data_IF_840277191721
#
_entry.id   IF_840277191721
#
_cell.length_a   1.000
_cell.length_b   1.000
_cell.length_c   1.000
_cell.angle_alpha   90.00
_cell.angle_beta   90.00
_cell.angle_gamma   90.00
#
_symmetry.space_group_name_H-M   'P 1'
#
loop_
_entity.id
_entity.type
_entity.pdbx_description
1 polymer ?
#
# COMPACT_ATOMS: atom_id res chain seq x y z
N UNK A 1 -23.47 -7.63 -1.12
CA UNK A 1 -22.71 -7.84 -2.57
C UNK A 1 -23.16 -6.54 -3.17
N UNK A 2 -24.68 -5.98 -3.01
CA UNK A 2 -24.77 -4.92 -3.82
C UNK A 2 -23.90 -3.59 -3.18
N UNK A 3 -23.55 -3.11 -1.92
CA UNK A 3 -22.59 -2.52 -1.68
C UNK A 3 -21.41 -2.54 -1.73
N UNK A 4 -21.27 -3.65 -2.64
CA UNK A 4 -19.22 -3.77 -2.63
C UNK A 4 -19.14 -3.89 -4.04
N UNK A 5 -20.51 -3.75 -5.01
CA UNK A 5 -20.25 -3.28 -6.53
C UNK A 5 -20.05 -1.96 -6.16
N UNK A 6 -21.16 -1.44 -5.89
CA UNK A 6 -20.92 0.43 -5.83
C UNK A 6 -19.68 0.92 -5.41
N UNK A 7 -19.04 0.61 -4.39
CA UNK A 7 -17.31 0.80 -4.36
C UNK A 7 -16.43 0.22 -5.56
N UNK A 8 -16.46 -0.41 -6.33
CA UNK A 8 -16.05 -0.93 -7.44
C UNK A 8 -16.47 0.03 -8.74
N UNK A 9 -17.34 0.17 -8.64
CA UNK A 9 -18.23 1.18 -9.90
C UNK A 9 -17.23 3.07 -9.57
N UNK A 10 -17.57 2.93 -8.16
CA UNK A 10 -16.85 4.78 -7.67
C UNK A 10 -15.30 4.25 -7.59
N UNK A 11 -14.80 3.35 -7.53
CA UNK A 11 -13.10 2.97 -8.15
C UNK A 11 -12.90 3.72 -9.12
N UNK A 12 -13.59 2.67 -10.32
CA UNK A 12 -13.39 2.70 -11.98
C UNK A 12 -13.70 4.85 -12.50
N UNK A 13 -14.51 5.67 -11.74
CA UNK A 13 -14.88 7.04 -11.68
C UNK A 13 -13.60 7.58 -11.02
N UNK A 14 -13.55 6.98 -9.83
CA UNK A 14 -12.35 8.14 -9.16
C UNK A 14 -11.36 8.03 -9.92
N UNK A 15 -10.94 7.18 -10.17
CA UNK A 15 -9.40 7.13 -11.07
C UNK A 15 -9.61 7.88 -12.33
N UNK A 16 -10.60 7.48 -13.03
CA UNK A 16 -10.92 8.82 -14.04
C UNK A 16 -10.95 10.33 -13.89
N UNK A 17 -10.48 10.56 -12.43
CA UNK A 17 -10.79 12.22 -11.99
C UNK A 17 -9.57 12.42 -11.58
N UNK A 18 -8.16 12.69 -12.16
CA UNK A 18 -7.28 13.24 -11.93
C UNK A 18 -7.19 14.85 -11.98
N UNK A 19 -6.99 15.53 -11.27
CA UNK A 19 -7.10 17.00 -11.00
C UNK A 19 -6.56 17.22 -12.44
N UNK A 20 -6.75 17.66 -13.20
CA UNK A 20 -5.89 18.59 -14.53
C UNK A 20 -5.41 19.88 -13.96
N UNK A 21 -4.08 20.42 -13.67
CA UNK A 21 -3.72 21.25 -12.97
C UNK A 21 -3.78 22.69 -14.17
N UNK A 22 -4.71 23.52 -14.15
CA UNK A 22 -5.32 23.68 -15.22
C UNK A 22 -3.66 24.70 -16.03
N UNK A 23 -2.90 24.77 -16.73
CA UNK A 23 -1.86 25.74 -17.74
C UNK A 23 -2.97 26.83 -18.42
N UNK A 24 -2.53 27.98 -18.76
CA UNK A 24 -2.82 29.37 -19.10
C UNK A 24 -2.80 29.05 -20.69
N UNK A 25 -2.21 27.99 -20.99
CA UNK A 25 -1.88 27.04 -22.57
C UNK A 25 -2.62 26.27 -22.94
N UNK A 26 -3.89 25.97 -23.91
CA UNK A 26 -4.11 24.50 -23.95
C UNK A 26 -2.93 23.88 -24.63
N UNK A 27 -2.54 22.84 -23.32
CA UNK A 27 -1.66 22.21 -23.40
C UNK A 27 -2.24 20.10 -22.85
N UNK A 28 -2.02 19.25 -24.20
CA UNK A 28 -2.67 18.28 -23.66
C UNK A 28 -1.71 17.14 -24.02
N UNK A 29 -1.87 15.98 -22.74
CA UNK A 29 -1.20 14.82 -23.18
C UNK A 29 -2.09 14.04 -23.59
N UNK A 30 -1.73 13.51 -24.66
CA UNK A 30 -3.12 12.07 -25.78
C UNK A 30 -2.20 10.59 -26.22
N UNK A 31 -3.00 10.25 -26.11
CA UNK A 31 -1.83 9.00 -26.89
C UNK A 31 -2.09 8.92 -28.45
N UNK A 32 -1.03 8.37 -28.61
CA UNK A 32 -1.15 7.88 -30.30
C UNK A 32 -0.28 6.68 -30.31
N UNK A 33 -0.06 6.18 -31.65
CA UNK A 33 0.58 5.21 -32.16
C UNK A 33 1.64 5.39 -33.21
N UNK A 34 2.80 4.85 -33.44
CA UNK A 34 3.96 5.40 -34.19
C UNK A 34 3.30 4.63 -35.35
N UNK A 35 3.20 5.04 -36.28
CA UNK A 35 2.96 4.63 -37.63
C UNK A 35 3.79 4.02 -38.88
N UNK A 36 5.02 5.70 -38.57
CA UNK A 36 5.74 5.54 -39.81
C UNK A 36 7.34 5.54 -38.74
N UNK A 37 8.35 4.98 -38.75
CA UNK A 37 9.86 5.71 -38.90
C UNK A 37 10.58 6.79 -39.54
N UNK A 38 10.58 8.05 -39.76
CA UNK A 38 10.89 8.75 -41.29
C UNK A 38 12.47 8.48 -41.00
N UNK A 39 13.07 8.77 -39.81
CA UNK A 39 14.30 9.14 -39.59
C UNK A 39 14.96 8.13 -38.22
N UNK A 40 15.84 7.68 -38.47
CA UNK A 40 16.46 6.42 -37.12
C UNK A 40 17.99 6.10 -37.43
N UNK A 41 18.97 7.50 -36.27
CA UNK A 41 20.34 7.33 -36.10
C UNK A 41 20.44 7.41 -34.78
N UNK A 42 21.44 6.75 -34.15
CA UNK A 42 21.84 6.25 -33.17
C UNK A 42 21.77 8.03 -31.91
N UNK A 43 21.53 9.14 -32.78
CA UNK A 43 21.26 10.43 -32.11
C UNK A 43 19.92 11.33 -32.10
N UNK A 44 19.11 10.30 -33.07
CA UNK A 44 17.83 11.14 -33.18
C UNK A 44 16.83 9.95 -34.28
N UNK A 45 15.85 10.51 -33.59
CA UNK A 45 14.41 9.69 -34.19
C UNK A 45 13.57 10.93 -34.53
N UNK A 46 13.59 10.61 -35.92
CA UNK A 46 12.10 11.25 -36.25
C UNK A 46 10.95 10.38 -36.60
N UNK A 47 9.77 10.97 -36.00
CA UNK A 47 8.53 9.24 -36.20
C UNK A 47 7.28 9.95 -36.75
N UNK A 48 6.76 9.34 -37.16
CA UNK A 48 5.08 9.87 -37.40
C UNK A 48 3.98 9.38 -36.82
N UNK A 49 3.43 9.73 -36.14
CA UNK A 49 2.38 9.82 -34.41
C UNK A 49 0.91 9.76 -35.31
N UNK A 50 -0.03 8.66 -35.16
CA UNK A 50 -1.17 9.13 -35.45
C UNK A 50 -1.65 9.60 -34.10
N UNK A 51 -2.74 10.01 -33.68
CA UNK A 51 -3.15 10.35 -32.27
C UNK A 51 -4.60 9.70 -32.37
N UNK A 52 -4.57 9.24 -30.99
CA UNK A 52 -5.57 8.23 -30.82
C UNK A 52 -6.84 9.31 -30.10
N UNK A 53 -6.79 10.46 -29.33
CA UNK A 53 -6.93 10.94 -28.39
C UNK A 53 -6.75 12.25 -28.42
N UNK A 54 -8.48 12.88 -27.28
CA UNK A 54 -7.81 14.07 -27.54
C UNK A 54 -8.75 15.58 -28.30
N UNK A 55 -7.79 16.89 -28.56
CA UNK A 55 -8.19 17.36 -30.22
C UNK A 55 -8.46 17.40 -31.49
N UNK A 56 -6.93 16.96 -31.15
CA UNK A 56 -6.14 16.57 -32.61
C UNK A 56 -6.67 14.66 -33.26
N UNK A 57 -7.28 14.14 -32.47
CA UNK A 57 -7.66 12.65 -32.99
C UNK A 57 -7.84 12.53 -33.85
N UNK A 58 -7.20 11.51 -34.90
CA UNK A 58 -7.32 11.06 -35.86
C UNK A 58 -6.09 11.94 -37.09
N UNK A 59 -5.57 12.68 -36.18
CA UNK A 59 -4.58 13.54 -37.01
C UNK A 59 -2.93 12.93 -36.83
N UNK A 60 -2.21 13.06 -37.54
CA UNK A 60 -1.11 12.89 -37.42
C UNK A 60 -0.06 13.96 -37.31
N UNK A 61 1.03 13.50 -36.49
CA UNK A 61 1.64 14.35 -36.04
C UNK A 61 3.51 13.74 -36.15
N UNK A 62 4.52 14.80 -36.77
CA UNK A 62 5.41 14.01 -36.82
C UNK A 62 6.26 14.91 -35.38
N UNK A 63 7.38 14.04 -34.81
CA UNK A 63 7.80 13.98 -33.71
C UNK A 63 9.40 13.78 -33.99
N UNK A 64 10.06 14.80 -33.53
CA UNK A 64 11.73 14.73 -33.42
C UNK A 64 11.88 14.76 -32.02
N UNK A 65 12.85 13.58 -31.40
CA UNK A 65 13.66 13.07 -30.49
C UNK A 65 15.16 13.52 -31.16
N UNK A 66 15.59 14.24 -30.04
CA UNK A 66 17.24 14.09 -29.81
C UNK A 66 17.72 13.12 -28.39
N UNK A 67 18.30 12.49 -29.28
CA UNK A 67 19.49 11.26 -28.51
C UNK A 67 20.65 11.35 -27.89
N UNK A 68 20.91 11.36 -26.64
CA UNK A 68 21.67 11.45 -25.63
C UNK A 68 23.23 10.99 -26.01
N UNK A 69 22.89 9.70 -26.44
CA UNK A 69 23.87 8.45 -25.89
C UNK A 69 23.78 7.80 -24.57
N UNK A 70 22.50 8.70 -23.65
CA UNK A 70 22.75 8.03 -22.40
C UNK A 70 21.54 6.98 -21.92
N UNK A 71 21.50 5.95 -21.84
CA UNK A 71 20.38 4.97 -21.72
C UNK A 71 19.82 5.05 -20.37
N UNK A 72 19.95 6.17 -19.38
CA UNK A 72 19.11 6.70 -18.52
C UNK A 72 17.95 7.86 -19.23
N UNK A 73 18.50 8.51 -19.83
CA UNK A 73 17.54 9.23 -20.37
C UNK A 73 17.05 9.05 -21.64
N UNK A 74 17.88 8.30 -22.83
CA UNK A 74 17.16 7.80 -23.88
C UNK A 74 16.22 6.53 -24.14
N UNK A 75 15.32 6.58 -24.90
CA UNK A 75 14.35 5.44 -24.83
C UNK A 75 14.33 5.50 -26.65
N UNK A 76 14.66 4.15 -27.28
CA UNK A 76 14.77 4.23 -28.72
C UNK A 76 13.09 3.49 -28.55
N UNK A 77 12.47 4.27 -29.44
CA UNK A 77 10.88 3.65 -30.31
C UNK A 77 11.04 3.19 -31.13
N UNK A 78 10.29 2.28 -31.91
CA UNK A 78 9.75 1.48 -32.75
C UNK A 78 8.56 1.72 -33.36
N UNK A 79 7.98 1.24 -34.69
CA UNK A 79 7.21 1.34 -35.31
C UNK A 79 6.25 0.52 -34.85
N UNK A 80 4.82 0.75 -34.36
CA UNK A 80 3.38 0.13 -33.77
C UNK A 80 4.20 0.41 -31.75
N UNK A 81 4.98 1.10 -31.60
CA UNK A 81 4.97 1.60 -29.85
C UNK A 81 3.56 2.68 -30.05
N UNK A 82 2.96 2.46 -29.21
CA UNK A 82 2.01 3.60 -28.45
C UNK A 82 2.68 4.66 -27.53
N UNK A 83 2.45 5.46 -27.67
CA UNK A 83 3.09 6.53 -26.98
C UNK A 83 2.26 7.78 -26.09
N UNK A 84 2.67 8.47 -25.17
CA UNK A 84 2.39 9.71 -24.65
C UNK A 84 2.23 10.87 -25.31
N UNK A 85 1.93 11.49 -26.34
CA UNK A 85 2.34 12.81 -26.56
C UNK A 85 2.06 14.10 -25.97
N UNK A 86 2.60 14.76 -25.68
CA UNK A 86 2.51 16.30 -25.03
C UNK A 86 2.36 16.96 -26.35
N UNK A 87 1.13 17.57 -26.42
CA UNK A 87 1.05 18.27 -27.84
C UNK A 87 0.47 20.21 -26.89
N UNK A 88 1.37 21.23 -27.28
CA UNK A 88 0.96 22.52 -26.97
C UNK A 88 -0.04 22.73 -28.65
N UNK A 89 -1.06 23.70 -28.40
CA UNK A 89 -1.46 23.97 -29.53
C UNK A 89 -1.77 25.56 -29.04
N UNK A 90 -2.31 26.78 -30.43
CA UNK A 90 -2.84 27.97 -30.31
C UNK A 90 -3.48 27.90 -31.31
N UNK A 91 -4.73 28.25 -31.09
CA UNK A 91 -5.81 28.71 -31.84
C UNK A 91 -6.22 27.74 -32.72
N UNK A 92 -5.94 26.19 -32.16
CA UNK A 92 -6.21 25.25 -33.01
C UNK A 92 -4.83 24.13 -33.80
N UNK A 93 -3.94 24.94 -33.76
CA UNK A 93 -3.03 24.96 -34.97
C UNK A 93 -1.86 23.96 -33.60
N UNK A 94 -1.14 23.24 -33.76
CA UNK A 94 -0.05 22.45 -33.18
C UNK A 94 1.01 23.28 -33.28
N UNK A 95 1.76 23.80 -32.12
CA UNK A 95 2.67 24.36 -31.73
C UNK A 95 4.00 23.26 -31.93
N UNK A 96 3.97 22.61 -30.77
CA UNK A 96 5.22 21.93 -30.35
C UNK A 96 4.30 20.36 -30.10
N UNK A 97 5.12 19.29 -30.40
CA UNK A 97 5.02 17.93 -30.18
C UNK A 97 6.10 17.47 -29.46
N UNK A 98 5.43 16.31 -28.22
CA UNK A 98 7.02 15.54 -27.92
C UNK A 98 6.56 14.15 -27.73
N UNK A 99 6.86 13.43 -27.67
CA UNK A 99 6.91 12.14 -26.55
C UNK A 99 7.27 12.16 -25.71
N UNK A 100 6.50 11.91 -24.35
CA UNK A 100 6.98 11.77 -23.35
C UNK A 100 7.80 10.63 -22.61
N UNK A 101 6.20 9.77 -23.32
CA UNK A 101 6.65 8.02 -22.32
C UNK A 101 6.32 7.14 -23.49
N UNK A 102 6.38 6.07 -23.13
CA UNK A 102 5.73 4.73 -23.89
C UNK A 102 4.43 4.44 -22.97
N UNK A 103 3.34 4.19 -23.62
CA UNK A 103 2.36 3.51 -23.08
C UNK A 103 2.42 2.62 -22.58
N UNK A 104 2.40 1.69 -21.04
CA UNK A 104 2.25 0.85 -20.51
C UNK A 104 1.39 0.44 -19.88
N UNK A 105 0.11 1.14 -19.60
CA UNK A 105 -1.00 0.79 -19.03
C UNK A 105 -2.16 -0.48 -19.33
N UNK A 106 -1.72 -0.74 -20.62
CA UNK A 106 -2.79 -1.61 -21.25
C UNK A 106 -1.93 -3.06 -20.46
N UNK A 107 -0.41 -3.21 -20.99
CA UNK A 107 0.05 -4.52 -20.41
C UNK A 107 0.22 -4.49 -18.99
N UNK A 108 0.26 -2.96 -18.06
CA UNK A 108 -0.35 -3.12 -16.45
C UNK A 108 -1.54 -4.27 -15.98
N UNK A 109 -2.19 -3.31 -17.00
CA UNK A 109 -3.50 -3.62 -16.59
C UNK A 109 -3.94 -4.82 -16.69
N UNK A 110 -3.25 -5.72 -17.55
CA UNK A 110 -3.58 -7.21 -18.50
C UNK A 110 -2.67 -7.68 -16.94
N UNK A 111 -1.59 -7.75 -16.00
CA UNK A 111 -1.02 -8.14 -15.39
C UNK A 111 -1.99 -7.88 -13.92
N UNK A 112 -2.64 -7.04 -13.98
CA UNK A 112 -3.63 -6.39 -12.36
C UNK A 112 -4.70 -7.50 -12.66
N UNK A 113 -5.73 -7.79 -13.90
CA UNK A 113 -6.33 -8.72 -14.16
C UNK A 113 -6.21 -9.68 -13.98
N UNK A 114 -4.56 -10.28 -14.27
CA UNK A 114 -4.62 -11.76 -13.93
C UNK A 114 -4.16 -11.59 -12.77
N UNK A 115 -3.46 -11.58 -11.96
CA UNK A 115 -3.78 -11.10 -10.76
C UNK A 115 -5.03 -11.30 -9.54
N UNK A 116 -5.84 -10.13 -10.35
CA UNK A 116 -7.33 -10.76 -9.03
C UNK A 116 -7.63 -11.91 -9.48
N UNK A 117 -8.16 -12.07 -10.65
CA UNK A 117 -8.70 -13.56 -11.25
C UNK A 117 -8.05 -14.67 -10.66
N UNK A 118 -6.27 -14.48 -10.56
CA UNK A 118 -5.47 -15.64 -9.66
C UNK A 118 -6.16 -15.48 -7.81
N UNK A 119 -6.58 -14.32 -7.36
CA UNK A 119 -7.00 -14.47 -6.07
C UNK A 119 -8.12 -14.81 -6.29
N UNK A 120 -9.28 -14.67 -7.04
CA UNK A 120 -10.81 -15.17 -7.24
C UNK A 120 -10.73 -16.94 -7.04
N UNK A 121 -9.68 -17.40 -8.43
CA UNK A 121 -9.58 -18.71 -8.50
C UNK A 121 -9.53 -19.37 -7.29
N UNK A 122 -8.33 -19.18 -6.47
CA UNK A 122 -7.99 -20.02 -5.82
C UNK A 122 -8.70 -19.50 -4.46
N UNK A 123 -8.82 -18.55 -3.51
CA UNK A 123 -9.84 -17.52 -2.63
C UNK A 123 -11.09 -17.50 -2.90
N UNK A 124 -11.58 -18.37 -4.13
CA UNK A 124 -13.24 -17.66 -3.96
C UNK A 124 -13.80 -16.39 -3.80
N UNK A 125 -14.88 -16.90 -2.98
CA UNK A 125 -15.26 -15.30 -2.47
C UNK A 125 -14.50 -14.65 -1.17
N UNK A 126 -14.05 -15.21 -0.71
CA UNK A 126 -12.89 -14.50 -0.49
C UNK A 126 -11.46 -13.82 -0.72
N UNK A 127 -11.19 -14.20 -2.19
CA UNK A 127 -10.41 -13.97 -2.92
C UNK A 127 -11.19 -12.65 -3.56
N UNK A 128 -12.46 -12.37 -3.87
CA UNK A 128 -13.36 -11.45 -4.34
C UNK A 128 -12.83 -10.04 -3.07
N UNK A 129 -12.93 -10.73 -2.15
CA UNK A 129 -12.89 -9.60 -0.94
C UNK A 129 -11.74 -8.66 -0.81
N UNK A 130 -10.94 -9.99 -1.11
CA UNK A 130 -9.42 -9.46 -1.38
C UNK A 130 -9.04 -8.42 -1.83
N UNK A 131 -9.09 -8.88 -3.13
CA UNK A 131 -9.33 -7.94 -4.56
C UNK A 131 -10.33 -6.58 -4.11
N UNK A 132 -11.30 -6.64 -3.48
CA UNK A 132 -12.04 -5.15 -2.92
C UNK A 132 -11.19 -4.15 -2.05
N UNK A 133 -10.56 -5.23 -1.02
CA UNK A 133 -9.99 -4.85 0.06
C UNK A 133 -8.88 -4.28 -0.26
N UNK A 134 -7.62 -4.57 -1.18
CA UNK A 134 -6.91 -4.06 -1.78
C UNK A 134 -6.88 -2.75 -2.82
N UNK A 135 -8.12 -2.78 -3.21
CA UNK A 135 -8.44 -1.45 -4.23
C UNK A 135 -8.77 -0.59 -3.20
N UNK A 136 -9.58 -0.87 -2.37
CA UNK A 136 -9.86 0.35 -1.21
C UNK A 136 -8.59 0.43 -0.63
N UNK A 137 -7.38 0.06 -0.08
CA UNK A 137 -6.22 0.43 0.24
C UNK A 137 -5.54 1.17 -0.24
N UNK A 138 -5.91 0.88 -1.16
CA UNK A 138 -4.46 1.93 -3.20
C UNK A 138 -5.36 3.31 -3.19
N UNK A 139 -6.82 3.54 -2.91
CA UNK A 139 -7.56 4.29 -2.91
C UNK A 139 -7.61 5.19 -1.84
N UNK A 140 -7.66 4.44 -0.77
CA UNK A 140 -7.37 5.43 0.40
C UNK A 140 -5.84 5.98 0.37
N UNK A 141 -4.83 5.89 0.36
CA UNK A 141 -3.62 5.68 0.20
C UNK A 141 -3.40 6.83 -1.01
N UNK A 142 -4.22 7.09 -2.16
CA UNK A 142 -3.71 7.39 -3.42
C UNK A 142 -4.84 9.10 -3.32
N UNK A 143 -6.13 9.02 -2.67
CA UNK A 143 -7.20 9.69 -2.58
C UNK A 143 -7.46 10.60 -0.86
N UNK A 144 -6.54 10.31 -0.09
CA UNK A 144 -6.55 10.64 1.67
C UNK A 144 -5.36 10.94 1.61
N UNK A 145 -4.67 9.83 2.01
CA UNK A 145 -3.20 9.74 2.35
C UNK A 145 -2.24 10.71 2.01
N UNK A 146 -2.39 10.96 0.85
CA UNK A 146 -1.42 11.98 -0.27
C UNK A 146 -1.94 13.23 -0.30
N UNK A 147 -3.53 13.33 -0.85
CA UNK A 147 -3.76 15.06 -0.65
C UNK A 147 -3.53 15.64 0.92
N UNK A 148 -4.25 14.72 2.06
CA UNK A 148 -3.63 14.94 3.43
C UNK A 148 -2.34 15.64 3.20
N UNK A 149 -1.31 15.22 3.35
CA UNK A 149 0.01 15.04 3.40
C UNK A 149 0.33 16.62 2.27
N UNK A 150 -0.17 16.61 1.29
CA UNK A 150 0.17 17.96 0.15
C UNK A 150 -0.83 18.59 0.48
N UNK A 151 -1.96 18.75 1.40
CA UNK A 151 -2.56 19.85 1.62
C UNK A 151 -1.73 20.40 3.51
N UNK A 152 -0.70 19.92 4.38
CA UNK A 152 0.24 20.54 4.78
C UNK A 152 -0.09 19.63 6.41
N UNK A 153 -0.67 18.22 6.14
CA UNK A 153 -1.04 17.86 7.26
C UNK A 153 0.21 17.11 7.81
N UNK A 154 0.37 16.57 9.34
CA UNK A 154 1.80 16.46 9.70
C UNK A 154 1.51 14.91 9.19
N UNK A 155 2.83 14.47 8.46
CA UNK A 155 2.56 13.31 7.69
C UNK A 155 2.72 11.70 8.90
N UNK A 156 3.32 11.76 9.92
CA UNK A 156 3.51 10.15 10.71
C UNK A 156 2.03 10.32 11.25
N UNK A 157 1.10 11.54 12.11
CA UNK A 157 0.04 11.20 12.80
C UNK A 157 -1.27 10.83 11.32
N UNK A 158 -0.90 11.84 10.44
CA UNK A 158 -1.77 11.55 9.34
C UNK A 158 -1.77 9.70 8.72
N UNK A 159 -0.88 9.81 8.71
CA UNK A 159 -0.72 7.81 7.84
C UNK A 159 -0.74 7.32 9.29
N UNK A 160 -0.25 6.98 11.02
CA UNK A 160 -1.30 6.47 11.57
C UNK A 160 -2.99 6.28 11.74
N UNK A 161 -3.34 7.47 11.24
CA UNK A 161 -5.11 7.57 11.45
C UNK A 161 -5.64 6.96 10.05
N UNK A 162 -4.93 6.91 8.88
CA UNK A 162 -4.65 6.31 7.71
C UNK A 162 -5.18 4.59 8.11
N UNK A 163 -3.43 4.75 8.04
CA UNK A 163 -2.85 3.39 8.06
C UNK A 163 -4.18 2.27 9.32
N UNK A 164 -4.81 2.87 10.32
CA UNK A 164 -5.65 2.06 10.96
C UNK A 164 -7.20 2.71 10.41
N UNK A 165 -7.52 3.54 9.70
CA UNK A 165 -8.63 3.12 8.81
C UNK A 165 -8.93 2.16 8.00
N UNK A 166 -7.54 1.43 7.25
CA UNK A 166 -7.20 0.89 6.06
C UNK A 166 -7.16 -0.19 6.85
N UNK A 167 -6.55 -0.76 8.32
CA UNK A 167 -6.50 -2.36 8.77
C UNK A 167 -7.76 -2.66 9.17
N UNK A 168 -8.57 -1.33 9.83
CA UNK A 168 -10.10 -1.31 10.21
C UNK A 168 -10.96 -2.22 9.00
N UNK A 169 -11.05 -1.10 7.93
CA UNK A 169 -11.78 -1.69 6.85
C UNK A 169 -11.48 -3.03 6.22
N UNK A 170 -9.78 -3.14 5.74
CA UNK A 170 -9.67 -4.53 5.34
C UNK A 170 -10.03 -5.63 6.08
N UNK A 171 -9.66 -5.75 7.35
CA UNK A 171 -10.13 -6.48 8.29
C UNK A 171 -11.60 -7.24 8.49
N UNK A 172 -12.34 -6.09 8.42
CA UNK A 172 -13.82 -5.94 8.56
C UNK A 172 -14.38 -6.49 6.57
N UNK A 173 -13.88 -6.12 5.98
CA UNK A 173 -14.33 -6.49 4.60
C UNK A 173 -13.90 -8.06 4.33
N UNK A 174 -12.81 -8.43 4.67
CA UNK A 174 -12.41 -10.11 4.42
C UNK A 174 -12.54 -11.43 5.93
N UNK A 175 -12.70 -10.28 6.83
CA UNK A 175 -13.10 -11.74 7.57
C UNK A 175 -14.41 -11.08 8.71
N UNK A 176 -15.18 -10.28 8.17
CA UNK A 176 -16.42 -9.26 8.56
C UNK A 176 -16.24 -9.26 10.44
N UNK A 177 -17.46 -8.87 10.78
CA UNK A 177 -17.63 -8.07 11.94
C UNK A 177 -17.40 -9.14 13.21
N UNK A 178 -16.63 -9.81 13.84
CA UNK A 178 -16.08 -10.81 14.65
C UNK A 178 -15.30 -10.63 16.06
N UNK A 179 -15.24 -11.04 16.55
CA UNK A 179 -13.95 -10.79 17.66
C UNK A 179 -12.64 -11.09 17.52
N UNK A 180 -12.23 -12.37 16.37
CA UNK A 180 -11.06 -12.31 15.44
C UNK A 180 -11.14 -11.28 15.03
N UNK A 181 -11.72 -10.57 14.12
CA UNK A 181 -11.57 -8.98 13.81
C UNK A 181 -11.15 -8.13 14.52
N UNK A 182 -11.79 -8.04 15.63
CA UNK A 182 -11.38 -7.15 16.42
C UNK A 182 -10.12 -6.97 17.53
N UNK A 183 -9.81 -8.60 17.60
CA UNK A 183 -8.21 -8.78 18.04
C UNK A 183 -7.27 -8.51 17.00
N UNK A 184 -7.41 -8.68 15.78
CA UNK A 184 -6.40 -8.47 14.54
C UNK A 184 -6.43 -7.06 14.75
N UNK A 185 -7.52 -6.47 14.55
CA UNK A 185 -7.05 -4.63 14.41
C UNK A 185 -6.87 -4.11 15.42
N UNK A 186 -7.02 -3.96 16.94
CA UNK A 186 -6.47 -3.81 17.40
C UNK A 186 -4.76 -4.09 17.97
N UNK A 187 -4.94 -5.23 17.55
CA UNK A 187 -3.00 -5.91 17.62
C UNK A 187 -2.02 -5.39 16.48
N UNK A 188 -2.81 -5.35 15.11
CA UNK A 188 -1.92 -4.62 14.05
C UNK A 188 -2.04 -3.17 14.25
N UNK A 189 -2.73 -2.17 14.67
CA UNK A 189 -2.59 -0.87 15.34
C UNK A 189 -2.18 -0.83 16.50
N UNK A 190 -1.81 -1.53 16.92
CA UNK A 190 -0.51 -1.40 18.35
C UNK A 190 0.95 -1.75 17.63
N UNK A 191 0.61 -2.82 16.93
CA UNK A 191 2.02 -3.09 16.30
C UNK A 191 2.76 -2.26 15.29
N UNK A 192 1.80 -1.49 14.75
CA UNK A 192 1.92 -0.45 13.65
C UNK A 192 2.59 1.20 14.83
N UNK A 193 2.07 1.53 15.75
CA UNK A 193 2.16 2.46 16.18
C UNK A 193 3.67 2.33 17.28
N UNK A 194 3.66 1.07 18.01
CA UNK A 194 4.74 0.55 18.28
C UNK A 194 6.53 0.29 17.14
N UNK A 195 6.02 0.24 15.73
CA UNK A 195 6.86 0.36 14.59
C UNK A 195 7.20 1.88 14.67
N UNK A 196 6.31 2.76 14.45
CA UNK A 196 6.59 4.01 14.11
C UNK A 196 6.96 4.86 15.55
N UNK A 197 6.62 4.64 16.34
CA UNK A 197 7.24 4.89 17.52
C UNK A 197 8.91 5.00 17.72
N UNK A 198 9.33 3.49 17.37
CA UNK A 198 10.43 3.26 17.32
C UNK A 198 11.19 4.02 16.08
N UNK A 199 10.58 3.93 15.14
CA UNK A 199 11.16 4.49 14.03
C UNK A 199 11.29 6.10 14.47
N UNK A 200 10.68 6.73 14.95
CA UNK A 200 10.56 8.16 15.18
C UNK A 200 11.55 8.45 15.73
N UNK A 201 11.92 7.54 17.13
CA UNK A 201 12.94 7.62 18.11
C UNK A 201 14.61 7.42 17.41
N UNK A 202 14.20 6.21 16.57
CA UNK A 202 15.61 5.58 16.00
C UNK A 202 15.99 7.21 15.03
N UNK A 203 15.30 7.62 14.09
CA UNK A 203 15.43 9.17 13.36
C UNK A 203 15.66 10.01 13.72
N UNK A 204 15.09 10.34 15.21
CA UNK A 204 16.01 11.59 15.81
C UNK A 204 17.03 11.18 16.25
N UNK A 205 17.68 9.92 16.69
CA UNK A 205 19.23 9.82 17.90
C UNK A 205 19.63 9.77 16.59
N UNK A 206 19.73 8.87 15.03
CA UNK A 206 20.58 8.65 14.62
C UNK A 206 20.93 10.10 13.32
N UNK A 207 19.54 11.16 13.73
CA UNK A 207 19.90 12.41 12.87
C UNK A 207 19.33 12.43 11.46
N UNK A 208 18.50 11.53 11.13
CA UNK A 208 17.75 11.25 9.36
C UNK A 208 17.39 12.42 9.11
N UNK A 209 18.13 12.86 8.26
CA UNK A 209 17.27 14.17 7.46
C UNK A 209 15.87 14.13 6.79
N UNK A 210 15.57 12.93 5.91
CA UNK A 210 14.75 12.38 5.12
C UNK A 210 15.52 12.60 3.93
N UNK A 211 16.13 12.63 3.30
CA UNK A 211 16.90 12.79 2.41
C UNK A 211 17.56 11.80 1.65
N UNK A 212 17.54 10.54 2.14
CA UNK A 212 17.86 9.31 2.33
C UNK A 212 17.52 9.07 0.41
N UNK A 213 16.76 9.56 -0.69
CA UNK A 213 16.08 9.06 -1.65
C UNK A 213 16.33 10.63 -2.55
N UNK A 214 16.54 10.07 -3.70
CA UNK A 214 16.14 11.19 -4.56
C UNK A 214 15.06 12.33 -4.98
N UNK A 215 13.92 10.90 -4.96
CA UNK A 215 12.60 11.35 -4.72
C UNK A 215 12.51 12.46 -3.67
N UNK A 216 12.43 12.13 -3.09
CA UNK A 216 12.69 13.45 -1.18
C UNK A 216 13.33 14.86 -1.86
N UNK A 217 14.35 15.23 -2.78
CA UNK A 217 14.81 15.69 -2.77
C UNK A 217 14.33 16.55 -4.39
N UNK A 218 13.73 15.96 -5.08
CA UNK A 218 12.66 16.07 -6.09
C UNK A 218 11.47 17.40 -5.88
N UNK A 219 11.18 16.23 -4.06
CA UNK A 219 9.96 17.50 -3.97
C UNK A 219 9.77 18.82 -3.24
N UNK A 220 11.65 19.04 -2.77
CA UNK A 220 11.67 20.09 -2.99
C UNK A 220 11.48 21.59 -4.27
N UNK A 221 11.39 20.91 -5.13
CA UNK A 221 11.01 22.10 -6.50
C UNK A 221 9.41 22.04 -6.59
N UNK A 222 8.56 21.49 -5.58
CA UNK A 222 7.32 21.52 -5.74
C UNK A 222 7.04 23.31 -5.11
N UNK A 223 6.33 24.07 -5.84
CA UNK A 223 6.05 25.22 -5.51
C UNK A 223 4.98 25.54 -4.35
N UNK A 224 4.92 26.41 -3.56
CA UNK A 224 4.12 26.70 -2.44
C UNK A 224 3.78 25.35 -1.10
N UNK A 225 4.18 24.64 -0.84
CA UNK A 225 4.41 23.51 -0.23
C UNK A 225 5.66 22.94 0.71
N UNK A 226 5.12 23.09 2.20
CA UNK A 226 6.29 23.15 2.90
C UNK A 226 6.14 21.61 3.22
N UNK A 227 7.31 20.35 2.82
CA UNK A 227 7.46 19.30 3.62
C UNK A 227 8.01 19.16 4.91
N UNK A 228 7.70 18.33 5.73
CA UNK A 228 8.09 17.84 6.54
C UNK A 228 8.75 16.15 6.46
N UNK A 229 9.99 16.71 5.63
CA UNK A 229 11.13 14.84 4.84
C UNK A 229 11.43 14.21 5.99
N UNK A 230 11.38 14.36 6.89
CA UNK A 230 11.17 13.59 8.38
C UNK A 230 10.27 12.53 8.64
N UNK A 231 8.77 13.61 8.66
CA UNK A 231 8.18 12.70 8.73
C UNK A 231 7.29 12.54 7.48
N UNK A 232 8.14 12.50 6.41
CA UNK A 232 7.30 12.08 5.16
C UNK A 232 8.53 10.34 5.21
N UNK A 233 9.18 10.33 5.10
CA UNK A 233 10.05 9.04 5.98
C UNK A 233 9.68 7.85 6.88
N UNK A 234 9.06 8.49 8.07
CA UNK A 234 8.74 7.97 8.98
C UNK A 234 6.96 7.64 8.76
N UNK A 235 6.22 8.02 7.36
CA UNK A 235 5.26 7.58 7.23
C UNK A 235 5.38 6.52 6.19
N UNK A 236 6.50 6.65 5.66
CA UNK A 236 7.05 5.13 4.33
C UNK A 236 7.16 4.39 5.09
N UNK A 237 7.77 4.31 6.02
CA UNK A 237 8.35 3.33 7.24
C UNK A 237 7.07 3.02 7.60
N UNK A 238 6.23 3.67 8.07
CA UNK A 238 4.43 3.16 8.64
C UNK A 238 4.05 2.16 8.09
N UNK A 239 3.46 2.96 6.53
CA UNK A 239 3.05 2.26 5.70
C UNK A 239 3.42 0.82 5.28
N UNK A 240 4.91 1.03 4.88
CA UNK A 240 5.51 -0.41 4.64
C UNK A 240 5.33 -1.81 5.90
N UNK A 241 5.64 -1.01 7.34
CA UNK A 241 5.13 -1.77 8.26
C UNK A 241 3.46 -2.46 8.23
N UNK A 242 2.68 -1.64 8.33
CA UNK A 242 1.30 -2.09 7.94
C UNK A 242 0.82 -3.46 7.34
N UNK A 243 1.21 -3.58 6.19
CA UNK A 243 0.89 -4.83 5.31
C UNK A 243 1.33 -6.56 6.41
N UNK A 244 2.82 -6.17 6.63
CA UNK A 244 3.36 -7.06 7.32
C UNK A 244 3.13 -7.49 8.92
N UNK A 245 2.45 -6.30 9.45
CA UNK A 245 1.67 -6.35 11.05
C UNK A 245 0.68 -6.81 10.50
N UNK A 246 -0.25 -6.45 9.65
CA UNK A 246 -1.37 -6.55 9.34
C UNK A 246 -1.95 -8.14 9.29
N UNK A 247 -0.90 -8.97 7.71
CA UNK A 247 -1.05 -10.70 7.88
C UNK A 247 -0.85 -10.70 9.05
N UNK A 248 -0.05 -10.55 10.53
CA UNK A 248 0.36 -11.12 11.69
C UNK A 248 -1.24 -11.18 12.36
N UNK A 249 -1.13 -10.31 12.34
CA UNK A 249 -2.77 -9.86 13.42
C UNK A 249 -3.57 -10.35 12.87
N UNK A 250 -4.13 -11.21 11.73
CA UNK A 250 -5.05 -12.09 11.40
C UNK A 250 -5.02 -13.25 10.92
N UNK A 251 -3.54 -13.64 11.00
CA UNK A 251 -2.78 -14.86 11.19
C UNK A 251 -3.37 -15.38 12.78
N UNK A 252 -2.72 -14.39 13.87
CA UNK A 252 -2.63 -14.90 15.57
C UNK A 252 -3.80 -15.16 16.09
N UNK A 253 -5.29 -14.25 14.91
CA UNK A 253 -6.17 -13.89 15.74
C UNK A 253 -7.28 -14.74 15.06
N UNK A 254 -6.94 -15.52 13.82
CA UNK A 254 -7.18 -16.69 13.03
C UNK A 254 -6.88 -18.57 14.27
N UNK A 255 -5.52 -18.50 14.51
CA UNK A 255 -5.46 -19.83 15.45
C UNK A 255 -5.90 -19.27 16.72
N UNK A 256 -6.67 -18.58 17.63
CA UNK A 256 -6.89 -17.72 18.64
C UNK A 256 -8.43 -18.26 18.53
N UNK A 257 -9.28 -17.95 17.53
CA UNK A 257 -10.51 -17.66 16.98
C UNK A 257 -11.17 -20.02 16.65
N UNK A 258 -9.88 -20.46 15.48
CA UNK A 258 -9.42 -22.02 15.67
C UNK A 258 -9.38 -22.63 16.70
N UNK A 259 -9.06 -22.36 17.85
CA UNK A 259 -8.80 -22.91 19.43
C UNK A 259 -9.82 -22.87 20.31
N UNK A 260 -10.36 -21.60 19.65
CA UNK A 260 -12.00 -21.28 20.58
C UNK A 260 -13.06 -22.43 19.99
N UNK A 261 -13.13 -22.52 19.01
CA UNK A 261 -14.13 -23.30 18.00
C UNK A 261 -14.12 -24.88 18.59
N UNK A 262 -12.75 -25.13 17.97
CA UNK A 262 -12.76 -25.99 18.95
C UNK A 262 -12.77 -26.89 20.09
N UNK A 263 -12.15 -25.33 21.03
CA UNK A 263 -12.67 -26.15 22.36
C UNK A 263 -13.00 -24.88 23.18
N UNK A 264 -14.53 -24.63 22.87
CA UNK A 264 -15.34 -23.86 23.65
C UNK A 264 -14.94 -23.58 25.18
N UNK A 265 -14.69 -24.97 26.04
CA UNK A 265 -13.60 -24.56 27.71
C UNK A 265 -12.84 -24.03 27.47
N UNK A 266 -11.62 -23.41 26.74
CA UNK A 266 -10.55 -23.09 26.63
C UNK A 266 -10.32 -22.25 27.20
N UNK A 267 -9.39 -22.03 28.16
CA UNK A 267 -9.39 -20.77 29.59
C UNK A 267 -8.36 -19.28 28.60
N UNK A 268 -8.76 -18.56 28.86
CA UNK A 268 -8.03 -17.49 28.33
C UNK A 268 -6.59 -17.66 27.71
N UNK A 269 -5.65 -18.01 29.35
CA UNK A 269 -4.59 -18.56 29.13
C UNK A 269 -3.77 -19.68 28.01
N UNK A 270 -4.93 -20.34 27.95
CA UNK A 270 -4.57 -21.82 26.79
C UNK A 270 -5.25 -20.87 25.33
N UNK A 271 -6.08 -20.11 25.04
CA UNK A 271 -6.19 -19.51 23.92
C UNK A 271 -4.81 -18.19 23.70
N UNK A 272 -4.35 -17.64 24.50
CA UNK A 272 -3.16 -16.98 24.82
C UNK A 272 -1.75 -17.89 24.31
N UNK A 273 -1.66 -18.70 24.48
CA UNK A 273 -0.80 -19.56 24.83
C UNK A 273 -0.36 -20.46 23.20
N UNK A 274 -1.91 -20.88 22.50
CA UNK A 274 -2.08 -21.12 21.00
C UNK A 274 -1.25 -19.71 20.79
N UNK A 275 -1.87 -18.69 20.58
CA UNK A 275 -1.50 -17.44 19.53
C UNK A 275 -0.10 -17.37 19.83
N UNK A 276 0.60 -17.44 20.64
CA UNK A 276 1.91 -17.27 21.17
C UNK A 276 2.83 -18.16 20.29
N UNK A 277 2.27 -19.29 20.48
CA UNK A 277 3.02 -20.74 19.65
C UNK A 277 2.93 -20.32 18.13
N UNK A 278 1.43 -20.18 17.52
CA UNK A 278 1.34 -20.02 16.12
C UNK A 278 2.45 -18.42 16.20
N UNK A 279 2.67 -17.85 17.22
CA UNK A 279 3.80 -16.48 16.70
C UNK A 279 4.69 -16.52 16.42
N UNK A 280 5.83 -17.66 17.05
CA UNK A 280 6.89 -18.13 17.13
C UNK A 280 6.84 -18.73 15.93
N UNK A 281 6.19 -19.64 15.72
CA UNK A 281 6.73 -20.31 14.34
C UNK A 281 7.08 -19.69 13.12
N UNK A 282 5.94 -18.27 13.13
CA UNK A 282 5.81 -17.78 11.81
C UNK A 282 7.04 -16.31 11.89
N UNK A 283 7.07 -16.00 13.26
CA UNK A 283 8.08 -14.84 13.43
C UNK A 283 9.55 -14.87 12.27
N UNK A 284 9.98 -15.85 12.49
CA UNK A 284 11.25 -16.06 12.01
C UNK A 284 11.50 -15.98 10.59
N UNK A 285 10.12 -16.58 9.87
CA UNK A 285 10.04 -16.28 8.62
C UNK A 285 9.16 -14.70 8.11
N UNK A 286 8.46 -14.29 8.71
CA UNK A 286 8.20 -13.22 8.62
C UNK A 286 9.09 -12.10 8.09
N UNK A 287 10.33 -11.82 9.47
CA UNK A 287 11.09 -10.90 9.77
C UNK A 287 12.02 -11.22 8.55
N UNK A 288 12.22 -12.68 7.85
CA UNK A 288 13.17 -12.93 6.73
C UNK A 288 12.24 -12.13 5.39
N UNK A 289 11.23 -12.13 5.02
CA UNK A 289 10.55 -12.02 4.07
C UNK A 289 11.05 -10.15 4.11
N UNK A 290 10.34 -9.25 5.41
CA UNK A 290 10.66 -7.83 5.18
C UNK A 290 12.31 -7.92 4.59
N UNK A 291 13.55 -8.09 5.75
CA UNK A 291 14.69 -8.94 5.39
C UNK A 291 15.03 -8.32 3.49
N UNK A 292 14.63 -9.35 3.18
CA UNK A 292 14.55 -9.64 1.64
C UNK A 292 14.26 -8.82 0.92
N UNK A 293 12.88 -8.25 1.22
CA UNK A 293 11.62 -7.46 0.53
C UNK A 293 12.46 -6.31 0.16
N UNK A 294 12.86 -5.31 1.39
CA UNK A 294 14.02 -3.95 1.88
C UNK A 294 15.44 -4.26 0.95
N UNK A 295 15.76 -5.09 1.41
CA UNK A 295 17.22 -5.25 0.54
C UNK A 295 17.27 -5.96 -0.95
N UNK A 296 16.30 -6.62 -1.23
CA UNK A 296 16.05 -6.51 -2.74
C UNK A 296 15.61 -5.12 -3.61
N UNK A 297 14.24 -4.23 -2.55
CA UNK A 297 14.21 -2.91 -3.24
C UNK A 297 15.47 -2.31 -2.81
N UNK A 298 16.67 -2.15 -2.30
CA UNK A 298 18.08 -1.56 -2.12
C UNK A 298 19.13 -1.85 -3.07
N UNK A 299 18.60 -3.15 -3.82
CA UNK A 299 19.84 -3.87 -4.80
C UNK A 299 21.01 -2.78 -5.53
N UNK A 300 20.02 -1.88 -6.22
CA UNK A 300 20.89 -0.91 -6.85
C UNK A 300 21.94 -0.15 -5.76
N UNK A 301 21.56 0.16 -5.22
CA UNK A 301 22.32 1.38 -4.08
C UNK A 301 23.38 0.16 -3.19
N UNK A 302 23.09 -1.26 -3.34
CA UNK A 302 24.03 -2.44 -2.54
C UNK A 302 25.41 -2.49 -4.03
N UNK A 303 24.48 -2.65 -4.88
CA UNK A 303 25.40 -3.11 -6.07
C UNK A 303 26.95 -1.53 -6.26
N UNK A 304 26.28 -0.12 -6.40
CA UNK A 304 27.00 0.72 -6.20
C UNK A 304 27.95 0.84 -5.21
N UNK A 305 27.75 0.39 -3.83
CA UNK A 305 28.59 0.96 -2.95
C UNK A 305 29.94 -0.15 -2.90
N UNK A 306 29.28 -1.62 -3.53
CA UNK A 306 30.13 -2.80 -3.69
C UNK A 306 30.90 -2.38 -5.04
N UNK A 307 30.44 -2.02 -5.70
CA UNK A 307 31.22 -1.54 -6.74
C UNK A 307 32.64 -0.43 -6.98
N UNK A 308 32.00 0.77 -5.85
CA UNK A 308 33.11 1.51 -5.38
C UNK A 308 33.74 1.03 -4.46
N UNK A 309 33.64 0.43 -3.99
CA UNK A 309 34.64 -0.57 -3.09
C UNK A 309 34.40 0.04 -1.34
N UNK A 310 33.14 0.77 -0.96
CA UNK A 310 32.94 1.58 -0.25
C UNK A 310 33.07 0.93 1.20
N UNK A 311 33.51 1.34 2.06
CA UNK A 311 34.08 0.54 3.44
C UNK A 311 32.67 0.57 4.07
N UNK A 312 33.11 -0.89 4.75
CA UNK A 312 31.20 -1.49 5.25
C UNK A 312 30.76 -0.37 6.84
N UNK A 313 32.31 0.25 7.28
CA UNK A 313 32.24 1.33 8.13
C UNK A 313 31.33 2.87 7.60
N UNK A 314 31.56 3.14 6.47
CA UNK A 314 30.93 4.18 5.35
C UNK A 314 30.06 3.91 5.03
N UNK A 315 29.47 2.59 4.95
CA UNK A 315 28.22 2.20 4.42
C UNK A 315 27.22 2.40 5.53
N UNK A 316 27.27 1.43 6.69
CA UNK A 316 26.54 1.90 7.67
C UNK A 316 26.45 2.90 8.26
N UNK A 317 27.21 3.85 7.84
CA UNK A 317 26.75 5.18 8.25
C UNK A 317 26.08 6.31 7.31
N UNK A 318 26.10 5.82 6.36
CA UNK A 318 25.17 6.77 5.45
C UNK A 318 23.93 6.27 5.32
N UNK A 319 23.86 7.80 5.26
CA UNK A 319 21.79 8.05 5.54
C UNK A 319 20.86 7.21 4.84
N UNK A 320 21.28 7.01 3.49
CA UNK A 320 20.61 6.04 2.43
C UNK A 320 20.54 4.78 3.39
N UNK A 321 21.68 3.98 4.10
CA UNK A 321 21.62 2.74 4.57
C UNK A 321 20.96 2.76 5.71
N UNK A 322 21.53 3.72 6.77
CA UNK A 322 20.94 3.81 8.03
C UNK A 322 19.33 4.03 8.03
N UNK A 323 18.78 4.33 7.22
CA UNK A 323 17.26 4.29 6.81
C UNK A 323 16.90 2.91 6.70
N UNK A 324 17.17 2.43 5.49
CA UNK A 324 16.70 1.01 5.06
C UNK A 324 16.89 0.27 6.33
N UNK A 325 18.28 0.37 7.03
CA UNK A 325 18.22 -0.65 8.22
C UNK A 325 17.69 -0.36 9.36
N UNK A 326 17.05 1.09 9.63
CA UNK A 326 15.99 1.58 10.59
C UNK A 326 14.70 0.91 9.90
N UNK A 327 14.29 1.11 8.77
CA UNK A 327 12.80 1.07 8.12
C UNK A 327 12.41 -0.63 8.61
N UNK A 328 14.06 -1.45 8.33
CA UNK A 328 13.58 -3.31 8.24
C UNK A 328 13.70 -3.40 9.85
N UNK A 329 14.33 -3.00 11.16
CA UNK A 329 14.50 -3.38 12.28
C UNK A 329 13.07 -2.60 12.84
N UNK A 330 13.14 -1.17 12.79
CA UNK A 330 11.38 -1.23 12.72
C UNK A 330 10.15 -1.63 12.78
N UNK A 331 10.14 -1.97 11.55
CA UNK A 331 9.29 -2.91 11.16
C UNK A 331 9.04 -4.00 11.91
N UNK A 332 10.48 -4.87 11.46
CA UNK A 332 9.97 -6.56 12.06
C UNK A 332 10.17 -6.54 13.56
N UNK A 333 10.75 -5.34 14.65
CA UNK A 333 10.22 -5.08 15.64
C UNK A 333 8.66 -4.98 15.89
N UNK A 334 8.04 -4.19 15.62
CA UNK A 334 6.48 -4.09 15.69
C UNK A 334 5.94 -4.74 15.25
N UNK A 335 6.51 -5.67 14.14
CA UNK A 335 5.95 -6.89 13.90
C UNK A 335 5.66 -8.27 14.92
N UNK A 336 6.93 -8.39 15.65
CA UNK A 336 7.51 -9.02 16.82
C UNK A 336 6.08 -8.97 17.97
N UNK A 337 6.28 -7.34 18.38
CA UNK A 337 5.09 -7.23 19.53
C UNK A 337 3.58 -7.18 19.10
N UNK A 338 3.51 -6.89 17.76
CA UNK A 338 2.23 -7.17 17.46
C UNK A 338 1.47 -8.74 17.54
N UNK A 339 2.37 -10.04 17.72
CA UNK A 339 1.96 -11.00 18.05
C UNK A 339 1.66 -11.54 19.49
N UNK A 340 2.21 -10.97 20.76
CA UNK A 340 1.74 -10.87 21.86
C UNK A 340 0.94 -9.94 22.21
N UNK A 341 0.81 -8.99 21.62
CA UNK A 341 -0.85 -8.07 22.06
C UNK A 341 -1.52 -8.54 21.38
N UNK A 342 -1.66 -9.31 19.92
CA UNK A 342 -2.91 -9.79 19.25
C UNK A 342 -3.58 -10.94 20.31
N UNK A 343 -2.18 -11.88 20.81
CA UNK A 343 -2.92 -13.00 21.37
C UNK A 343 -3.56 -12.77 22.51
N UNK A 344 -2.76 -11.55 23.21
CA UNK A 344 -3.75 -11.42 24.72
C UNK A 344 -5.04 -10.89 24.25
N UNK A 345 -5.07 -9.78 23.87
CA UNK A 345 -6.40 -9.06 23.68
C UNK A 345 -6.98 -10.27 22.61
N UNK A 346 -7.06 -10.81 21.77
CA UNK A 346 -7.56 -12.09 21.83
C UNK A 346 -8.47 -13.11 22.99
N UNK A 347 -7.23 -13.45 23.57
CA UNK A 347 -7.47 -14.35 24.65
C UNK A 347 -8.65 -13.51 25.75
N UNK A 348 -8.21 -12.72 26.02
CA UNK A 348 -9.17 -11.40 26.67
C UNK A 348 -10.75 -11.72 26.55
N UNK A 349 -10.59 -11.14 25.04
CA UNK A 349 -11.84 -10.79 24.04
C UNK A 349 -12.93 -12.15 24.31
N UNK A 350 -12.42 -13.83 24.24
CA UNK A 350 -13.13 -14.75 24.43
C UNK A 350 -13.82 -14.72 25.76
N UNK A 351 -12.64 -14.35 26.69
CA UNK A 351 -12.73 -14.92 27.88
C UNK A 351 -13.96 -14.05 28.28
N UNK A 352 -14.32 -13.15 28.00
CA UNK A 352 -14.96 -12.18 28.73
C UNK A 352 -16.77 -12.20 28.04
N UNK A 353 -16.09 -12.98 27.02
CA UNK A 353 -17.77 -13.47 26.17
C UNK A 353 -18.20 -14.75 26.76
N UNK A 354 -17.62 -15.59 27.28
CA UNK A 354 -17.77 -17.01 28.09
C UNK A 354 -18.46 -16.79 29.29
N UNK A 355 -18.26 -15.40 30.13
CA UNK A 355 -18.73 -15.09 31.58
C UNK A 355 -19.76 -14.34 31.00
N UNK A 356 -19.68 -13.50 29.70
CA UNK A 356 -21.18 -12.80 29.94
C UNK A 356 -22.03 -13.66 28.77
N UNK A 357 -21.59 -14.73 28.89
CA UNK A 357 -22.90 -15.82 28.33
C UNK A 357 -23.35 -16.45 29.44
N UNK A 358 -22.21 -16.91 30.78
CA UNK A 358 -22.78 -17.66 31.75
C UNK A 358 -23.86 -16.96 32.38
N UNK A 359 -23.16 -15.41 32.71
CA UNK A 359 -24.79 -14.34 33.55
C UNK A 359 -25.90 -14.18 32.62
N UNK A 360 -25.96 -14.03 31.22
CA UNK A 360 -26.86 -14.23 30.81
C UNK A 360 -27.64 -15.44 31.08
N UNK A 361 -27.21 -16.21 31.11
CA UNK A 361 -27.89 -17.96 31.42
C UNK A 361 -28.71 -17.91 32.65
N UNK A 362 -27.58 -17.57 33.69
CA UNK A 362 -28.15 -17.13 35.29
C UNK A 362 -29.26 -16.63 35.47
N UNK A 363 -29.06 -15.59 34.56
CA UNK A 363 -30.35 -14.53 34.65
C UNK A 363 -31.36 -14.86 34.07
N UNK A 364 -31.54 -15.81 33.03
CA UNK A 364 -32.64 -16.56 32.74
C UNK A 364 -33.60 -17.61 34.28
N UNK A 365 -34.56 -17.20 34.43
CA UNK A 365 -35.90 -17.52 35.08
C UNK A 365 -35.95 -19.21 35.07
N UNK A 366 -36.11 -19.96 36.33
CA UNK A 366 -35.37 -21.01 36.24
C UNK A 366 -36.70 -21.38 34.97
N UNK A 367 -36.43 -23.14 34.44
CA UNK A 367 -37.36 -23.82 33.67
C UNK A 367 -38.54 -23.73 33.99
N UNK A 368 -38.67 -24.18 35.68
CA UNK A 368 -40.30 -24.29 36.12
C UNK A 368 -41.51 -23.16 36.01
N UNK A 369 -40.10 -21.71 35.68
CA UNK A 369 -41.08 -20.31 35.93
C UNK A 369 -41.76 -19.68 34.52
N UNK A 370 -40.81 -20.63 33.70
CA UNK A 370 -40.96 -20.38 32.13
C UNK A 370 -42.31 -21.22 31.67
N UNK A 371 -42.33 -22.47 32.50
CA UNK A 371 -43.15 -23.25 32.01
C UNK A 371 -44.55 -22.83 32.72
N UNK A 372 -44.56 -22.19 33.59
CA UNK A 372 -45.62 -21.64 34.45
C UNK A 372 -46.30 -20.60 33.77
N UNK A 373 -45.51 -19.75 33.28
CA UNK A 373 -45.66 -18.14 32.48
C UNK A 373 -46.63 -18.60 31.21
N UNK A 374 -45.93 -19.72 30.69
CA UNK A 374 -46.27 -19.92 29.19
C UNK A 374 -48.36 -21.04 29.59
N UNK A 375 -48.53 -21.21 30.65
CA UNK A 375 -49.46 -21.42 30.95
C UNK A 375 -50.56 -20.59 31.35
N UNK A 376 -50.68 -19.45 31.42
CA UNK A 376 -51.07 -17.77 32.14
C UNK A 376 -51.49 -17.44 30.87
N UNK A 377 -50.91 -17.47 29.28
CA UNK A 377 -51.61 -17.11 28.23
C UNK A 377 -52.24 -18.46 26.99
#
# INVERSE_FOLDING_TARGET
MKHSLLIVLAFLTAFAVWPAVATAQEAETVRGEIIVMEEESPGFQRMEILIDQGEFSGETVTVEQTLSGNPAQDFYYSTGDRVLVYIESEDGTITRSLVRELARDHYLMYLGIFFALSLVLIGGLKGIKTVISLAFTIFLIMQLLIPLILGGMPPVFTTIVIASIITVASVLLISGWNRKSAAAVLGTIGGVILAGVLASVMTRVTRLTGFGADDAQMLMYVPNTSFDFQGLLLAGMIIGAVGAVLDVGVSIASAVDEVKRSNPAATARQLIKSGMNLGRDIMGTMANTLILAYTGASMTLLLVLNAHNVSFNRVINMEAMATEIIRILAGSIGLIYAIPLTAVIAGVLYSRADSEKLEKQAAKPPLWKRVLLRKKG
#
